data_IF_765329612945
#
_entry.id   IF_765329612945
#
_cell.length_a   1.000
_cell.length_b   1.000
_cell.length_c   1.000
_cell.angle_alpha   90.00
_cell.angle_beta   90.00
_cell.angle_gamma   90.00
#
_symmetry.space_group_name_H-M   'P 1'
#
loop_
_entity.id
_entity.type
_entity.pdbx_description
1 polymer ?
#
# COMPACT_ATOMS: atom_id res chain seq x y z
N UNK A 1 -0.33 -5.73 6.88
CA UNK A 1 0.89 -5.83 7.03
C UNK A 1 1.83 -4.62 6.51
N UNK A 2 0.62 -3.21 6.00
CA UNK A 2 0.79 -2.15 5.33
C UNK A 2 1.32 -1.17 6.52
N UNK A 3 1.01 -1.01 7.85
CA UNK A 3 1.36 -0.38 8.80
C UNK A 3 2.53 -0.77 9.50
N UNK A 4 3.62 0.39 9.27
CA UNK A 4 4.61 0.52 9.55
C UNK A 4 4.44 0.95 11.51
N UNK A 5 3.60 1.95 11.16
CA UNK A 5 3.66 2.86 12.48
C UNK A 5 1.69 2.32 12.85
N UNK A 6 1.54 2.29 13.97
CA UNK A 6 -0.07 1.76 14.70
C UNK A 6 -0.77 2.98 14.44
N UNK A 7 -0.62 4.27 14.59
CA UNK A 7 -1.18 5.13 14.01
C UNK A 7 -2.01 5.75 12.77
N UNK A 8 -0.88 4.68 12.02
CA UNK A 8 -1.85 4.87 10.74
C UNK A 8 -2.71 3.75 10.18
N UNK A 9 -2.75 2.95 10.86
CA UNK A 9 -3.53 1.46 10.94
C UNK A 9 -5.26 2.31 10.56
N UNK A 10 -5.85 3.25 11.24
CA UNK A 10 -7.24 3.75 10.82
C UNK A 10 -7.12 4.23 9.45
N UNK A 11 -6.14 5.23 9.02
CA UNK A 11 -6.28 5.98 7.61
C UNK A 11 -5.72 4.62 6.42
N UNK A 12 -4.97 3.76 6.73
CA UNK A 12 -5.09 2.77 5.61
C UNK A 12 -6.24 1.94 5.93
N UNK A 13 -7.02 1.56 6.84
CA UNK A 13 -8.22 0.95 6.40
C UNK A 13 -9.02 2.10 6.00
N UNK A 14 -8.91 2.97 6.60
CA UNK A 14 -9.95 4.26 5.32
C UNK A 14 -9.83 3.83 3.74
N UNK A 15 -8.36 4.21 3.80
CA UNK A 15 -8.17 4.20 2.40
C UNK A 15 -8.84 2.98 1.46
N UNK A 16 -8.20 1.53 2.22
CA UNK A 16 -9.25 0.44 1.34
C UNK A 16 -10.97 0.37 1.37
N UNK A 17 -11.42 0.56 2.77
CA UNK A 17 -12.83 0.77 2.61
C UNK A 17 -13.22 1.59 1.51
N UNK A 18 -12.53 2.96 1.46
CA UNK A 18 -13.09 4.31 0.14
C UNK A 18 -12.63 3.64 -1.13
N UNK A 19 -11.90 2.43 -1.04
CA UNK A 19 -11.59 1.80 -2.77
C UNK A 19 -12.39 0.90 -2.92
N UNK A 20 -13.01 0.26 -1.84
CA UNK A 20 -13.89 -0.99 -2.03
C UNK A 20 -15.20 -0.15 -2.69
N UNK A 21 -15.58 0.53 -1.61
CA UNK A 21 -16.82 1.39 -1.83
C UNK A 21 -16.88 1.92 -2.97
N UNK A 22 -16.13 2.39 -4.31
CA UNK A 22 -15.80 2.81 -5.31
C UNK A 22 -15.57 2.06 -6.06
N UNK A 23 -15.49 0.71 -6.27
CA UNK A 23 -14.97 -0.04 -6.96
C UNK A 23 -13.27 -0.22 -7.76
N UNK A 24 -12.71 0.41 -6.82
CA UNK A 24 -11.33 0.36 -7.04
C UNK A 24 -10.90 -0.67 -7.03
N UNK A 25 -9.89 -1.29 -7.32
CA UNK A 25 -8.83 -2.44 -6.97
C UNK A 25 -7.92 -1.40 -6.07
N UNK A 26 -7.61 -2.83 -4.96
CA UNK A 26 -7.00 -2.39 -3.91
C UNK A 26 -5.38 -2.23 -4.13
N UNK A 27 -4.78 -2.58 -5.07
CA UNK A 27 -3.14 -2.68 -5.37
C UNK A 27 -2.17 -2.79 -4.51
N UNK A 28 -2.62 -4.04 -3.55
CA UNK A 28 -2.20 -3.80 -2.31
C UNK A 28 -0.86 -4.78 -2.55
N UNK A 29 0.56 -4.20 -1.88
CA UNK A 29 1.73 -4.97 -2.14
C UNK A 29 1.77 -6.14 -1.83
N UNK A 30 1.56 -6.53 -0.06
CA UNK A 30 1.57 -7.72 0.57
C UNK A 30 0.48 -8.52 -0.09
N UNK A 31 -0.29 -8.09 -0.61
CA UNK A 31 -1.20 -9.02 -1.55
C UNK A 31 -1.19 -9.95 -2.96
N UNK A 32 -0.48 -8.82 -3.25
CA UNK A 32 0.69 -9.11 -4.74
C UNK A 32 1.66 -10.39 -4.03
N UNK A 33 2.05 -10.64 -3.22
CA UNK A 33 3.58 -11.69 -2.73
C UNK A 33 2.87 -12.54 -2.24
N UNK A 34 1.58 -12.33 -1.63
CA UNK A 34 1.35 -13.99 -0.95
C UNK A 34 1.11 -15.51 -1.81
N UNK A 35 1.56 -16.06 -0.84
CA UNK A 35 1.40 -17.35 -1.32
C UNK A 35 2.63 -17.21 -2.18
N UNK A 36 3.78 -16.22 -2.74
CA UNK A 36 5.07 -16.23 -3.42
C UNK A 36 5.74 -16.40 -3.00
N UNK A 37 6.37 -15.06 -2.22
CA UNK A 37 7.49 -15.07 -1.12
C UNK A 37 7.13 -14.47 -0.19
N UNK A 38 8.44 -14.34 0.92
CA UNK A 38 8.03 -13.31 2.06
C UNK A 38 8.30 -11.68 1.60
N UNK A 39 7.48 -11.00 2.33
CA UNK A 39 6.94 -9.67 1.81
C UNK A 39 8.60 -8.92 2.52
N UNK A 40 9.48 -8.47 1.72
CA UNK A 40 10.78 -7.53 1.43
C UNK A 40 10.89 -6.36 1.73
N UNK A 41 9.53 -5.44 1.67
CA UNK A 41 9.42 -4.16 1.25
C UNK A 41 9.66 -3.51 -0.54
N UNK A 42 9.76 -4.71 -1.28
CA UNK A 42 10.06 -4.63 -2.56
C UNK A 42 9.11 -5.28 -3.00
N UNK A 43 8.38 -4.60 -4.60
CA UNK A 43 7.49 -5.15 -5.18
C UNK A 43 7.96 -5.17 -6.60
N UNK A 44 7.84 -5.78 -7.78
CA UNK A 44 8.63 -5.95 -8.77
C UNK A 44 7.33 -5.51 -9.90
N UNK A 45 7.96 -5.25 -10.81
CA UNK A 45 6.75 -5.20 -12.25
C UNK A 45 6.57 -6.22 -12.32
N UNK A 46 7.27 -7.60 -12.58
CA UNK A 46 6.86 -9.25 -12.71
C UNK A 46 5.94 -9.51 -11.42
N UNK A 47 5.94 -8.88 -10.08
CA UNK A 47 4.86 -9.39 -9.06
C UNK A 47 3.64 -8.59 -9.38
N UNK A 48 3.92 -7.09 -9.56
CA UNK A 48 2.42 -6.47 -10.25
C UNK A 48 1.47 -7.62 -11.19
N UNK A 49 2.29 -7.83 -12.12
CA UNK A 49 1.79 -8.81 -13.21
C UNK A 49 1.41 -10.05 -13.09
N UNK A 50 1.64 -10.75 -11.81
CA UNK A 50 1.73 -12.22 -11.52
C UNK A 50 0.10 -12.58 -11.71
N UNK A 51 -0.17 -12.76 -12.48
CA UNK A 51 -1.57 -14.04 -11.96
C UNK A 51 -1.96 -14.79 -10.97
N UNK A 52 -2.54 -14.38 -9.83
CA UNK A 52 -2.47 -14.77 -8.56
C UNK A 52 -4.40 -14.41 -8.41
N UNK A 53 -4.74 -15.09 -7.58
CA UNK A 53 -6.30 -15.10 -6.84
C UNK A 53 -6.05 -14.16 -5.64
N UNK A 54 -5.08 -13.98 -4.76
CA UNK A 54 -5.02 -12.66 -3.94
C UNK A 54 -4.23 -11.39 -4.45
N UNK A 55 -3.85 -11.38 -6.16
CA UNK A 55 -3.04 -10.49 -6.22
C UNK A 55 -4.14 -9.32 -6.91
N UNK A 56 -4.36 -8.15 -6.00
CA UNK A 56 -5.12 -7.41 -5.77
C UNK A 56 -4.98 -5.71 -7.13
N UNK A 57 -3.95 -5.98 -7.47
CA UNK A 57 -2.91 -5.16 -8.82
C UNK A 57 -4.47 -5.91 -10.21
N UNK A 58 -4.39 -6.93 -9.81
CA UNK A 58 -5.27 -7.93 -10.75
C UNK A 58 -6.96 -7.89 -10.61
N UNK A 59 -7.25 -8.80 -9.65
CA UNK A 59 -8.29 -8.39 -9.13
C UNK A 59 -9.19 -7.65 -8.44
N UNK A 60 -10.80 -7.51 -8.58
CA UNK A 60 -10.99 -6.37 -7.55
C UNK A 60 -11.87 -7.15 -6.29
N UNK A 61 -12.06 -5.80 -5.52
CA UNK A 61 -12.23 -6.03 -4.42
C UNK A 61 -11.55 -7.22 -3.84
N UNK A 62 -11.73 -7.63 -2.74
CA UNK A 62 -11.05 -8.57 -1.59
C UNK A 62 -10.54 -10.15 -2.11
N UNK A 63 -9.24 -10.11 -1.98
CA UNK A 63 -8.34 -11.35 -2.32
C UNK A 63 -10.05 -12.39 -1.24
N UNK A 64 -9.48 -14.22 -2.00
CA UNK A 64 -10.34 -14.68 -1.08
C UNK A 64 -10.46 -15.63 0.25
N UNK A 65 -9.16 -14.78 0.74
CA UNK A 65 -8.88 -14.90 2.09
C UNK A 65 -8.17 -14.20 2.86
N UNK A 66 -8.15 -14.34 4.37
CA UNK A 66 -6.61 -12.90 5.00
C UNK A 66 -5.21 -13.54 4.63
N UNK A 67 -4.27 -12.59 4.68
CA UNK A 67 -2.90 -12.76 3.66
C UNK A 67 -1.97 -12.46 5.12
N UNK A 68 -2.80 -12.73 6.53
CA UNK A 68 -2.04 -12.97 7.42
C UNK A 68 -3.37 -12.71 8.77
N UNK A 69 -2.32 -12.93 10.26
CA UNK A 69 -3.19 -12.98 11.43
C UNK A 69 -3.56 -11.40 11.55
N UNK A 70 -4.53 -10.75 11.41
CA UNK A 70 -4.43 -9.58 12.53
C UNK A 70 -4.88 -9.66 13.94
N UNK A 71 -4.10 -8.45 14.48
CA UNK A 71 -3.68 -8.19 15.61
C UNK A 71 -5.46 -7.23 16.53
N UNK A 72 -5.81 -7.41 17.35
CA UNK A 72 -7.22 -6.79 18.07
C UNK A 72 -6.91 -4.99 17.49
N UNK A 73 -5.90 -3.93 17.63
CA UNK A 73 -5.56 -3.14 17.17
C UNK A 73 -6.28 -2.93 15.47
N UNK A 74 -5.37 -4.15 14.39
CA UNK A 74 -5.89 -4.41 13.49
C UNK A 74 -7.02 -4.31 13.07
N UNK A 75 -8.01 -5.15 13.88
CA UNK A 75 -9.14 -5.48 13.63
C UNK A 75 -10.19 -4.07 14.41
N UNK A 76 -10.03 -3.03 15.43
CA UNK A 76 -10.64 -1.83 15.54
C UNK A 76 -10.49 -1.08 15.21
N UNK A 77 -8.92 -1.04 14.04
CA UNK A 77 -9.13 -0.15 12.83
C UNK A 77 -9.68 0.02 11.72
N UNK A 78 -9.96 -1.43 11.70
CA UNK A 78 -11.44 -1.60 10.49
C UNK A 78 -12.45 -1.14 11.00
N UNK A 79 -12.91 -0.95 11.94
CA UNK A 79 -14.41 -1.09 12.87
C UNK A 79 -15.04 0.17 12.76
N UNK A 80 -13.45 1.25 13.17
CA UNK A 80 -13.30 2.35 14.15
C UNK A 80 -12.38 3.63 12.85
N UNK A 81 -12.74 3.18 11.76
CA UNK A 81 -11.63 4.04 11.18
C UNK A 81 -12.60 5.69 10.55
N UNK A 82 -11.50 6.90 10.89
CA UNK A 82 -12.00 7.77 10.23
C UNK A 82 -12.48 7.63 9.17
N UNK A 83 -13.06 9.15 8.78
CA UNK A 83 -14.26 9.53 7.87
C UNK A 83 -13.17 10.51 7.22
N UNK A 84 -12.33 9.65 5.96
CA UNK A 84 -11.14 10.80 5.03
C UNK A 84 -11.52 10.34 3.75
N UNK A 85 -11.29 11.43 2.65
CA UNK A 85 -11.25 11.23 1.46
C UNK A 85 -10.12 10.32 0.40
N UNK A 86 -9.58 9.83 1.30
CA UNK A 86 -7.81 9.22 0.85
C UNK A 86 -8.45 7.98 0.38
N UNK A 87 -7.51 7.68 -0.92
CA UNK A 87 -7.96 6.88 -1.99
C UNK A 87 -6.11 6.41 -2.42
N UNK A 88 -5.26 6.61 -1.96
CA UNK A 88 -4.17 6.66 -1.99
C UNK A 88 -2.96 6.88 -0.53
N UNK A 89 -1.91 5.63 -0.43
CA UNK A 89 -1.04 6.07 0.14
C UNK A 89 0.59 5.83 -0.17
N UNK A 90 1.44 6.42 0.08
CA UNK A 90 2.64 6.26 -0.35
C UNK A 90 3.92 6.02 1.11
N UNK A 91 4.84 5.04 0.70
CA UNK A 91 5.69 5.01 1.84
C UNK A 91 6.35 6.02 2.05
N UNK A 92 6.93 6.53 2.77
CA UNK A 92 8.12 7.84 3.09
C UNK A 92 9.56 6.88 3.49
N UNK A 93 10.34 7.88 3.56
CA UNK A 93 11.93 7.21 3.79
C UNK A 93 12.03 6.89 5.51
N UNK A 94 10.69 7.68 6.06
CA UNK A 94 11.16 7.86 7.84
C UNK A 94 10.35 6.76 8.53
N UNK A 95 9.54 5.86 7.63
CA UNK A 95 8.72 4.95 7.79
C UNK A 95 7.19 5.03 7.74
N UNK A 96 6.68 6.44 7.69
CA UNK A 96 5.26 7.12 7.56
C UNK A 96 4.97 6.93 6.70
N UNK A 97 3.72 7.08 6.56
CA UNK A 97 2.94 7.04 4.81
C UNK A 97 2.69 8.58 4.19
N UNK A 98 2.76 8.81 3.46
CA UNK A 98 2.01 9.93 2.70
C UNK A 98 0.74 9.75 2.08
N UNK A 99 -0.67 10.15 2.51
CA UNK A 99 -1.84 9.90 2.25
C UNK A 99 -2.24 11.18 1.01
N UNK A 100 -3.34 10.58 -0.03
CA UNK A 100 -3.43 11.16 -1.13
C UNK A 100 -5.01 10.78 -1.26
N UNK A 101 -6.01 11.72 -1.67
CA UNK A 101 -7.36 11.83 -2.28
C UNK A 101 -7.57 11.40 -3.50
N UNK A 102 -6.34 11.83 -4.80
CA UNK A 102 -6.48 12.08 -5.78
C UNK A 102 -5.10 11.26 -6.53
N UNK A 103 -5.18 10.69 -7.80
CA UNK A 103 -4.26 10.23 -8.30
C UNK A 103 -3.03 11.09 -8.51
N UNK A 104 -3.06 12.78 -8.93
CA UNK A 104 -2.27 13.65 -9.26
C UNK A 104 -1.16 13.27 -8.09
N UNK A 105 -1.83 13.81 -7.00
CA UNK A 105 -1.47 14.19 -5.60
C UNK A 105 -0.34 12.77 -5.55
N UNK A 106 -1.12 11.91 -5.69
CA UNK A 106 -0.76 10.51 -5.12
C UNK A 106 1.30 10.53 -6.00
N UNK A 107 0.73 10.62 -7.45
CA UNK A 107 1.88 10.88 -8.31
C UNK A 107 3.36 11.19 -7.84
N UNK A 108 2.82 12.62 -7.74
CA UNK A 108 3.36 13.72 -6.94
C UNK A 108 4.29 13.20 -5.63
N UNK A 109 3.87 12.43 -4.83
CA UNK A 109 4.14 11.61 -3.65
C UNK A 109 4.84 10.30 -4.05
N UNK A 110 4.95 10.05 -5.21
CA UNK A 110 5.83 8.88 -5.33
C UNK A 110 7.08 9.51 -6.06
N UNK A 111 6.92 10.64 -6.88
CA UNK A 111 7.94 11.14 -7.35
C UNK A 111 8.96 11.77 -6.27
N UNK A 112 8.37 11.94 -5.16
CA UNK A 112 9.15 12.99 -4.15
C UNK A 112 9.66 11.76 -3.23
N UNK A 113 9.01 10.37 -3.31
CA UNK A 113 9.52 9.62 -2.00
C UNK A 113 9.78 7.79 -2.31
N UNK A 114 9.98 7.80 -3.69
CA UNK A 114 10.12 6.74 -4.34
C UNK A 114 11.52 6.89 -5.81
N UNK A 115 11.52 8.33 -5.84
CA UNK A 115 12.85 8.77 -6.66
C UNK A 115 14.01 8.63 -6.02
N UNK A 116 15.02 7.09 -6.76
CA UNK A 116 16.31 6.78 -6.32
C UNK A 116 16.76 8.34 -6.30
N UNK A 117 17.72 8.59 -4.88
CA UNK A 117 18.80 9.47 -4.79
C UNK A 117 19.31 9.52 -5.82
N UNK A 118 19.50 10.44 -7.09
CA UNK A 118 20.36 10.33 -8.18
C UNK A 118 21.95 9.55 -7.26
N UNK A 119 22.27 8.35 -8.01
CA UNK A 119 23.35 7.89 -7.48
C UNK A 119 24.76 9.01 -7.62
N UNK A 120 25.58 9.06 -6.63
CA UNK A 120 26.97 9.98 -6.25
C UNK A 120 27.30 9.74 -7.76
N UNK A 121 27.70 10.38 -8.48
CA UNK A 121 28.65 10.49 -9.81
C UNK A 121 30.16 10.04 -9.55
N UNK A 122 30.34 9.08 -10.40
CA UNK A 122 31.72 7.88 -9.99
C UNK A 122 32.96 8.54 -10.76
N UNK A 123 32.47 10.11 -11.09
CA UNK A 123 33.48 11.13 -11.10
C UNK A 123 34.29 12.64 -9.78
N UNK A 124 35.35 12.18 -9.13
CA UNK A 124 35.50 13.05 -8.38
C UNK A 124 36.51 13.73 -9.33
N UNK A 125 37.46 14.99 -8.99
CA UNK A 125 38.54 15.45 -8.71
C UNK A 125 39.88 14.61 -8.48
#
# INVERSE_FOLDING_TARGET
>A
KEAVLPAEMPLIAAVFHNRLSKGMRLQSDPTALYGVRAFSGKVSRNDILRVTPYNTYLIEGLPPGPIGNPGQEALESVLNHPTVPYLYFVARRDGSHQFSSDLASHNEAVRKYLKPAAAPSPDGP
#
